data_IF_386725549140
#
_entry.id   IF_386725549140
#
_cell.length_a   1.000
_cell.length_b   1.000
_cell.length_c   1.000
_cell.angle_alpha   90.00
_cell.angle_beta   90.00
_cell.angle_gamma   90.00
#
_symmetry.space_group_name_H-M   'P 1'
#
loop_
_entity.id
_entity.type
_entity.pdbx_description
1 polymer ?
#
# COMPACT_ATOMS: atom_id res chain seq x y z
N UNK A 1 -15.88 -22.26 -23.57
CA UNK A 1 -15.28 -21.44 -22.98
C UNK A 1 -14.69 -21.25 -21.64
N UNK A 2 -14.77 -22.54 -21.08
CA UNK A 2 -13.54 -22.62 -20.14
C UNK A 2 -11.98 -21.94 -20.19
N UNK A 3 -11.61 -22.07 -21.54
CA UNK A 3 -10.32 -21.95 -21.90
C UNK A 3 -9.93 -20.31 -21.81
N UNK A 4 -10.97 -19.76 -22.68
CA UNK A 4 -10.90 -18.59 -22.71
C UNK A 4 -10.81 -17.23 -21.40
N UNK A 5 -11.52 -18.15 -20.22
CA UNK A 5 -11.55 -17.07 -19.20
C UNK A 5 -9.94 -17.43 -18.60
N UNK A 6 -9.04 -18.40 -18.56
CA UNK A 6 -8.15 -18.39 -18.27
C UNK A 6 -7.12 -17.42 -18.67
N UNK A 7 -7.25 -17.37 -19.85
CA UNK A 7 -6.00 -16.59 -20.88
C UNK A 7 -6.41 -15.15 -20.49
N UNK A 8 -7.82 -15.02 -20.39
CA UNK A 8 -8.17 -13.16 -19.89
C UNK A 8 -7.89 -12.71 -18.53
N UNK A 9 -7.41 -13.69 -18.00
CA UNK A 9 -7.08 -13.76 -16.23
C UNK A 9 -5.51 -13.58 -16.50
N UNK A 10 -4.63 -14.18 -17.08
CA UNK A 10 -3.54 -14.29 -17.16
C UNK A 10 -2.88 -12.85 -18.32
N UNK A 11 -4.03 -12.47 -18.89
CA UNK A 11 -3.77 -11.33 -19.43
C UNK A 11 -3.62 -9.93 -18.34
N UNK A 12 -4.77 -10.03 -17.69
CA UNK A 12 -4.79 -9.31 -16.74
C UNK A 12 -3.77 -9.28 -15.69
N UNK A 13 -3.33 -10.13 -15.35
CA UNK A 13 -2.03 -10.61 -13.96
C UNK A 13 -1.29 -10.56 -14.85
N UNK A 14 -0.69 -10.58 -15.93
CA UNK A 14 0.59 -10.03 -16.70
C UNK A 14 0.72 -8.36 -16.47
N UNK A 15 -0.52 -7.73 -16.57
CA UNK A 15 -0.77 -6.17 -17.23
C UNK A 15 -0.33 -5.93 -15.46
N UNK A 16 -1.27 -6.55 -14.76
CA UNK A 16 -1.38 -6.18 -12.69
C UNK A 16 0.55 -6.18 -12.79
N UNK A 17 1.09 -7.06 -13.06
CA UNK A 17 2.57 -7.79 -12.67
C UNK A 17 3.61 -6.65 -12.99
N UNK A 18 3.45 -6.51 -14.00
CA UNK A 18 4.33 -5.43 -14.75
C UNK A 18 3.86 -4.10 -13.77
N UNK A 19 2.82 -3.36 -13.78
CA UNK A 19 2.42 -2.53 -13.22
C UNK A 19 2.68 -2.51 -12.00
N UNK A 20 3.08 -3.08 -11.52
CA UNK A 20 3.05 -3.24 -10.08
C UNK A 20 4.20 -2.51 -9.34
N UNK A 21 5.80 -3.57 -10.26
CA UNK A 21 6.82 -3.39 -10.57
C UNK A 21 7.17 -2.12 -10.60
N UNK A 22 6.86 -1.28 -11.70
CA UNK A 22 7.04 -0.12 -11.97
C UNK A 22 6.35 1.23 -10.78
N UNK A 23 4.94 0.80 -10.04
CA UNK A 23 4.62 1.57 -9.28
C UNK A 23 5.89 1.37 -7.86
N UNK A 24 6.89 0.47 -7.78
CA UNK A 24 8.09 0.35 -7.00
C UNK A 24 9.43 1.23 -7.42
N UNK A 25 9.59 1.18 -8.81
CA UNK A 25 10.25 2.13 -8.83
C UNK A 25 10.00 3.47 -8.96
N UNK A 26 8.68 3.98 -8.73
CA UNK A 26 8.83 5.74 -8.39
C UNK A 26 8.69 5.29 -6.77
N UNK A 27 8.63 4.34 -5.77
CA UNK A 27 8.46 4.17 -4.70
C UNK A 27 9.78 4.92 -4.13
N UNK A 28 11.06 4.61 -4.66
CA UNK A 28 12.52 4.98 -4.91
C UNK A 28 12.78 6.28 -5.36
N UNK A 29 12.50 6.29 -6.21
CA UNK A 29 12.90 7.20 -7.62
C UNK A 29 12.73 8.84 -7.23
N UNK A 30 11.02 8.70 -6.97
CA UNK A 30 10.25 10.35 -6.51
C UNK A 30 10.85 11.34 -5.14
N UNK A 31 11.39 10.10 -4.47
CA UNK A 31 12.28 11.63 -3.22
C UNK A 31 13.69 11.74 -4.12
N UNK A 32 14.31 10.48 -4.50
CA UNK A 32 15.80 11.16 -4.54
C UNK A 32 15.34 11.96 -6.19
N UNK A 33 14.67 12.07 -7.43
CA UNK A 33 14.23 12.89 -8.53
C UNK A 33 14.06 14.30 -7.20
N UNK A 34 13.46 14.60 -6.68
CA UNK A 34 12.84 15.66 -6.09
C UNK A 34 14.22 16.25 -4.98
N UNK A 35 15.05 15.83 -4.58
CA UNK A 35 16.19 16.29 -4.06
C UNK A 35 17.19 16.36 -5.39
N UNK A 36 17.57 15.36 -6.25
CA UNK A 36 18.78 15.46 -7.05
C UNK A 36 18.32 16.44 -8.11
N UNK A 37 17.29 16.49 -8.55
CA UNK A 37 16.92 16.68 -10.02
C UNK A 37 16.26 17.97 -10.13
N UNK A 38 15.36 18.47 -9.49
CA UNK A 38 14.38 19.42 -8.97
C UNK A 38 15.25 20.51 -7.46
N UNK A 39 16.18 19.91 -7.02
CA UNK A 39 17.01 20.68 -5.60
C UNK A 39 16.16 20.80 -4.99
N UNK A 40 15.28 20.13 -4.47
CA UNK A 40 14.11 20.63 -3.46
C UNK A 40 14.86 20.24 -2.03
N UNK A 41 14.23 20.80 -0.77
CA UNK A 41 14.15 20.04 0.46
C UNK A 41 14.19 19.01 0.92
N UNK A 42 14.18 18.55 2.05
CA UNK A 42 13.86 17.26 2.49
C UNK A 42 12.49 16.96 2.91
N UNK A 43 12.19 18.24 2.92
CA UNK A 43 10.45 18.23 4.24
C UNK A 43 9.70 17.83 2.23
N UNK A 44 9.79 19.00 1.09
CA UNK A 44 9.29 18.72 0.07
C UNK A 44 9.40 17.01 -0.35
N UNK A 45 10.47 16.28 -0.53
CA UNK A 45 10.54 15.30 -0.99
C UNK A 45 9.90 14.02 0.11
N UNK A 46 9.78 14.08 1.23
CA UNK A 46 9.04 13.35 1.96
C UNK A 46 7.58 14.04 2.02
N UNK A 47 6.60 15.23 1.75
CA UNK A 47 5.64 15.44 1.30
C UNK A 47 5.01 14.80 0.22
N UNK A 48 5.79 14.25 -1.43
CA UNK A 48 5.26 13.52 -2.29
C UNK A 48 5.18 12.31 -1.83
N UNK A 49 5.56 11.40 -0.87
CA UNK A 49 4.98 10.60 0.06
C UNK A 49 3.34 10.67 0.30
N UNK A 50 2.33 11.39 0.81
CA UNK A 50 1.40 12.04 1.42
C UNK A 50 0.73 11.90 0.26
N UNK A 51 1.05 13.09 -0.84
CA UNK A 51 0.14 13.80 -1.72
C UNK A 51 -0.26 12.47 -2.88
N UNK A 52 0.30 11.24 -2.79
CA UNK A 52 -0.12 9.80 -3.89
C UNK A 52 -1.24 9.05 -2.70
N UNK A 53 -1.08 9.51 -1.27
CA UNK A 53 -2.80 8.88 -0.41
C UNK A 53 -3.79 10.01 -0.26
N UNK A 54 -3.70 11.36 -0.21
CA UNK A 54 -4.46 11.61 -0.36
C UNK A 54 -5.93 11.54 -1.11
N UNK A 55 -5.50 11.09 -2.39
CA UNK A 55 -6.73 10.68 -3.31
C UNK A 55 -7.78 9.72 -2.70
N UNK A 56 -6.98 8.70 -2.29
CA UNK A 56 -8.04 7.71 -1.34
C UNK A 56 -8.36 8.05 0.12
N UNK A 57 -7.93 9.29 0.42
CA UNK A 57 -8.75 9.27 1.42
C UNK A 57 -10.02 10.41 0.86
N UNK A 58 -9.85 10.99 -0.02
CA UNK A 58 -10.83 11.90 -0.86
C UNK A 58 -11.92 11.31 -1.55
N UNK A 59 -11.25 10.22 -2.20
CA UNK A 59 -12.10 9.73 -3.21
C UNK A 59 -12.26 7.82 -3.33
N UNK A 60 -11.57 7.97 -1.80
CA UNK A 60 -11.69 5.82 -1.95
C UNK A 60 -12.85 5.32 -1.43
N UNK A 61 -13.71 6.38 -0.89
CA UNK A 61 -15.52 5.93 -0.58
C UNK A 61 -16.19 6.17 -1.92
N UNK A 62 -15.81 7.30 -3.03
CA UNK A 62 -16.76 7.55 -4.18
C UNK A 62 -16.51 6.49 -5.05
N UNK A 63 -15.30 6.47 -5.12
CA UNK A 63 -14.55 5.41 -6.19
C UNK A 63 -15.53 4.17 -5.66
N UNK A 64 -15.53 3.81 -4.79
CA UNK A 64 -15.86 2.58 -4.84
C UNK A 64 -17.99 2.18 -5.22
N UNK A 65 -18.54 3.68 -4.73
CA UNK A 65 -19.69 3.58 -5.50
C UNK A 65 -19.92 3.85 -6.63
N UNK A 66 -18.60 4.60 -7.54
CA UNK A 66 -18.92 4.64 -8.92
C UNK A 66 -18.67 3.43 -9.43
N UNK A 67 -17.90 2.73 -9.25
CA UNK A 67 -17.49 1.43 -9.83
C UNK A 67 -18.76 0.60 -9.97
N UNK A 68 -19.26 0.14 -8.91
CA UNK A 68 -20.44 -0.40 -8.81
C UNK A 68 -21.37 -0.14 -10.20
N UNK A 69 -21.15 1.00 -10.69
CA UNK A 69 -22.71 1.15 -11.90
C UNK A 69 -21.36 1.26 -13.08
N UNK A 70 -20.12 1.63 -13.14
CA UNK A 70 -19.26 2.07 -14.21
C UNK A 70 -18.96 0.54 -14.89
N UNK A 71 -18.56 0.83 -16.17
CA UNK A 71 -17.99 -0.47 -16.84
C UNK A 71 -16.28 -0.63 -16.22
N UNK A 72 -16.06 -1.64 -15.40
CA UNK A 72 -14.77 -1.83 -14.92
C UNK A 72 -13.67 -2.16 -15.76
N UNK A 73 -13.89 -2.60 -17.07
CA UNK A 73 -12.91 -2.64 -17.93
C UNK A 73 -12.18 -1.50 -18.58
N UNK A 74 -13.34 -0.54 -18.91
CA UNK A 74 -13.26 1.13 -19.00
C UNK A 74 -12.71 1.62 -18.02
N UNK A 75 -12.46 1.95 -16.94
CA UNK A 75 -11.91 2.42 -15.76
C UNK A 75 -10.21 1.48 -15.98
N UNK A 76 -10.62 0.79 -15.82
CA UNK A 76 -9.14 -0.04 -15.78
C UNK A 76 -8.32 0.48 -17.07
N UNK A 77 -8.83 0.38 -18.33
CA UNK A 77 -8.22 1.11 -19.32
C UNK A 77 -7.81 2.79 -19.28
N UNK A 78 -8.78 3.49 -18.79
CA UNK A 78 -8.45 4.95 -18.35
C UNK A 78 -7.52 4.92 -17.61
N UNK A 79 -7.57 4.72 -16.18
CA UNK A 79 -6.91 4.59 -15.37
C UNK A 79 -5.15 3.99 -16.01
N UNK A 80 -4.99 3.33 -16.59
CA UNK A 80 -3.49 2.96 -17.08
C UNK A 80 -3.04 3.80 -17.97
N UNK A 81 -4.02 4.21 -18.82
CA UNK A 81 -3.51 4.92 -20.31
C UNK A 81 -3.03 6.29 -19.60
N UNK A 82 -3.81 6.88 -18.50
CA UNK A 82 -3.75 8.11 -17.62
C UNK A 82 -2.76 8.42 -17.12
N UNK A 83 -2.01 7.43 -16.38
CA UNK A 83 -0.90 7.12 -15.28
C UNK A 83 0.43 6.85 -16.46
N UNK A 84 0.16 6.33 -17.42
CA UNK A 84 1.47 5.70 -18.39
C UNK A 84 2.01 7.28 -18.58
N UNK A 85 0.74 8.09 -19.25
CA UNK A 85 0.31 9.34 -19.93
C UNK A 85 1.23 10.51 -18.74
N UNK A 86 1.19 10.23 -17.76
CA UNK A 86 1.38 11.15 -16.44
C UNK A 86 2.85 10.76 -16.42
N UNK A 87 3.41 9.80 -16.40
CA UNK A 87 4.30 9.69 -16.15
C UNK A 87 5.47 9.46 -17.19
N UNK A 88 5.06 9.95 -18.42
CA UNK A 88 5.76 10.12 -19.42
C UNK A 88 5.74 11.56 -19.61
N UNK A 89 4.65 12.93 -19.37
CA UNK A 89 4.72 14.34 -19.27
C UNK A 89 6.07 14.22 -18.24
N UNK A 90 6.29 13.46 -16.90
CA UNK A 90 7.16 13.95 -15.51
C UNK A 90 8.32 13.80 -16.53
N UNK A 91 8.69 13.51 -17.20
CA UNK A 91 9.57 12.75 -18.27
C UNK A 91 10.27 14.25 -19.04
N UNK A 92 9.26 13.89 -20.03
CA UNK A 92 9.14 15.31 -21.28
C UNK A 92 9.33 16.48 -20.39
N UNK A 93 8.70 16.99 -19.30
CA UNK A 93 8.72 18.18 -18.96
C UNK A 93 10.00 18.43 -18.16
N UNK A 94 10.66 17.30 -17.54
CA UNK A 94 12.27 17.14 -16.90
C UNK A 94 13.05 17.56 -18.16
N UNK A 95 13.14 17.31 -19.23
CA UNK A 95 14.05 16.79 -20.17
C UNK A 95 13.97 18.43 -20.53
N UNK A 96 12.88 18.92 -20.79
CA UNK A 96 12.39 20.07 -21.58
C UNK A 96 13.03 21.32 -20.12
N UNK A 97 13.40 21.33 -18.99
CA UNK A 97 13.40 22.07 -18.48
C UNK A 97 12.26 22.73 -17.80
N UNK A 98 11.59 22.66 -17.99
CA UNK A 98 9.77 22.75 -17.52
C UNK A 98 9.22 22.75 -15.79
N UNK A 99 9.53 21.73 -15.94
CA UNK A 99 9.37 20.84 -14.42
C UNK A 99 9.51 21.97 -13.25
N UNK A 100 8.43 21.94 -12.42
CA UNK A 100 8.77 22.32 -11.04
C UNK A 100 7.83 21.79 -9.99
N UNK A 101 8.53 21.96 -8.77
CA UNK A 101 8.29 21.21 -7.60
C UNK A 101 6.46 20.85 -7.61
N UNK A 102 6.21 22.40 -7.67
CA UNK A 102 4.47 22.18 -7.63
C UNK A 102 3.72 21.67 -8.73
N UNK A 103 4.52 21.36 -10.09
CA UNK A 103 3.86 20.86 -11.22
C UNK A 103 4.18 19.60 -10.59
N UNK A 104 5.00 18.85 -10.38
CA UNK A 104 5.46 17.47 -9.99
C UNK A 104 3.96 17.31 -8.88
N UNK A 105 4.27 17.41 -7.82
CA UNK A 105 3.07 17.70 -6.68
C UNK A 105 0.98 17.62 -7.16
N UNK A 106 1.11 18.29 -8.75
CA UNK A 106 0.08 18.19 -9.06
C UNK A 106 0.06 16.86 -9.61
N UNK A 107 0.61 16.43 -10.56
CA UNK A 107 0.82 15.17 -11.30
C UNK A 107 1.01 13.98 -10.83
N UNK A 108 1.54 13.87 -9.60
CA UNK A 108 1.67 12.89 -8.60
C UNK A 108 0.05 13.13 -7.57
N UNK A 109 -0.69 13.90 -7.74
CA UNK A 109 -2.34 14.09 -6.79
C UNK A 109 -2.77 13.52 -8.08
N UNK A 110 -2.71 13.95 -9.19
CA UNK A 110 -3.67 12.90 -10.45
C UNK A 110 -3.28 11.67 -10.69
N UNK A 111 -1.71 10.79 -10.65
CA UNK A 111 -1.48 9.88 -10.70
C UNK A 111 -2.07 8.99 -9.17
N UNK A 112 -2.40 9.55 -8.06
CA UNK A 112 -2.86 8.86 -6.85
C UNK A 112 -4.27 9.02 -6.99
N UNK A 113 -5.27 9.95 -7.68
CA UNK A 113 -6.54 9.63 -8.07
C UNK A 113 -6.61 8.23 -8.84
N UNK A 114 -6.17 7.92 -10.11
CA UNK A 114 -6.34 6.78 -11.35
C UNK A 114 -5.22 6.04 -10.17
N UNK A 115 -4.67 5.66 -9.44
CA UNK A 115 -4.55 4.50 -8.62
C UNK A 115 -5.47 4.42 -7.61
N UNK A 116 -5.83 5.02 -6.85
CA UNK A 116 -7.21 5.07 -6.28
C UNK A 116 -8.42 4.12 -6.70
N UNK A 117 -8.70 4.71 -7.90
CA UNK A 117 -9.69 3.72 -9.07
C UNK A 117 -9.56 2.32 -9.63
N UNK A 118 -8.44 2.37 -9.97
CA UNK A 118 -7.69 1.09 -10.32
C UNK A 118 -7.45 -0.01 -9.29
N UNK A 119 -7.22 0.54 -8.37
CA UNK A 119 -7.30 -0.56 -7.08
C UNK A 119 -8.49 -1.33 -6.29
N UNK A 120 -9.42 -0.14 -6.56
CA UNK A 120 -10.46 -0.57 -6.34
C UNK A 120 -11.20 -1.36 -7.37
N UNK A 121 -11.13 -1.32 -8.65
CA UNK A 121 -11.81 -1.69 -9.59
C UNK A 121 -11.11 -3.22 -9.89
N UNK A 122 -9.36 -3.41 -9.61
CA UNK A 122 -8.98 -4.68 -9.69
C UNK A 122 -10.23 -5.61 -9.14
N UNK A 123 -9.90 -6.11 -7.64
CA UNK A 123 -10.68 -7.18 -7.55
C UNK A 123 -12.74 -7.24 -7.71
N UNK A 124 -13.17 -6.40 -7.86
CA UNK A 124 -14.39 -6.35 -8.82
C UNK A 124 -14.24 -6.88 -9.64
N UNK A 125 -13.75 -6.65 -10.84
CA UNK A 125 -13.31 -7.33 -12.07
C UNK A 125 -13.14 -8.10 -12.35
N UNK A 126 -12.17 -8.82 -11.19
CA UNK A 126 -11.64 -10.32 -11.26
C UNK A 126 -12.71 -11.30 -11.33
N UNK A 127 -14.04 -11.24 -10.75
CA UNK A 127 -15.19 -12.36 -11.37
C UNK A 127 -16.06 -12.07 -12.30
N UNK A 128 -15.57 -11.18 -12.98
CA UNK A 128 -16.25 -11.00 -14.45
C UNK A 128 -15.60 -11.52 -15.50
N UNK A 129 -14.17 -12.06 -14.85
CA UNK A 129 -13.66 -12.65 -15.85
C UNK A 129 -13.15 -14.26 -15.67
N UNK A 130 -13.42 -14.50 -13.85
CA UNK A 130 -13.56 -15.99 -13.14
C UNK A 130 -14.67 -16.15 -12.59
N UNK A 131 -15.35 -16.92 -13.44
CA UNK A 131 -16.99 -16.88 -13.02
C UNK A 131 -17.25 -18.51 -11.98
N UNK A 132 -15.95 -19.15 -12.30
CA UNK A 132 -15.54 -20.49 -11.01
C UNK A 132 -15.10 -19.99 -9.88
N UNK A 133 -15.43 -20.75 -8.66
CA UNK A 133 -15.33 -20.44 -7.05
C UNK A 133 -13.68 -20.53 -6.85
N UNK A 134 -13.22 -21.54 -7.47
CA UNK A 134 -12.20 -22.21 -7.46
C UNK A 134 -11.13 -21.65 -8.07
N UNK A 135 -11.32 -21.36 -9.57
CA UNK A 135 -10.54 -20.40 -10.16
C UNK A 135 -10.21 -18.70 -9.89
N UNK A 136 -11.64 -17.92 -9.51
CA UNK A 136 -11.32 -16.76 -8.13
C UNK A 136 -10.51 -17.03 -7.02
N UNK A 137 -10.68 -18.21 -6.25
CA UNK A 137 -9.98 -18.20 -5.04
C UNK A 137 -7.76 -18.27 -5.86
N UNK A 138 -8.17 -19.27 -6.85
CA UNK A 138 -6.25 -19.22 -7.24
C UNK A 138 -6.05 -17.76 -8.02
N UNK A 139 -6.83 -17.06 -8.71
CA UNK A 139 -6.56 -15.83 -9.30
C UNK A 139 -6.50 -14.83 -8.37
N UNK A 140 -7.04 -14.58 -7.03
CA UNK A 140 -6.91 -13.71 -5.95
C UNK A 140 -5.68 -14.02 -5.18
N UNK A 141 -5.30 -15.14 -4.90
CA UNK A 141 -4.17 -15.52 -4.90
C UNK A 141 -3.01 -15.17 -5.63
N UNK A 142 -2.86 -15.67 -6.89
CA UNK A 142 -1.64 -15.07 -7.60
C UNK A 142 -1.63 -13.50 -7.37
N UNK A 143 -2.86 -12.66 -7.74
CA UNK A 143 -2.43 -11.01 -7.71
C UNK A 143 -1.85 -10.66 -6.30
N UNK A 144 -2.22 -11.41 -5.35
CA UNK A 144 -1.42 -10.79 -3.55
C UNK A 144 -0.23 -11.55 -3.74
N UNK A 145 0.50 -12.51 -4.46
CA UNK A 145 1.40 -13.12 -4.48
C UNK A 145 2.26 -12.11 -5.25
N UNK A 146 1.93 -11.26 -6.81
CA UNK A 146 2.42 -10.90 -7.72
C UNK A 146 2.88 -9.57 -6.83
N UNK A 147 1.80 -9.12 -6.22
CA UNK A 147 1.90 -7.73 -5.58
C UNK A 147 2.49 -7.85 -4.64
N UNK A 148 2.93 -8.96 -3.34
CA UNK A 148 3.89 -9.24 -2.84
C UNK A 148 5.41 -9.15 -3.22
N UNK A 149 5.63 -10.12 -4.07
CA UNK A 149 6.79 -10.17 -5.17
C UNK A 149 6.97 -9.08 -5.23
N UNK A 150 6.48 -7.63 -6.29
CA UNK A 150 6.53 -6.84 -6.55
C UNK A 150 7.16 -5.73 -5.35
N UNK A 151 6.78 -6.03 -4.22
CA UNK A 151 7.11 -5.22 -2.75
C UNK A 151 8.56 -5.62 -2.56
N UNK A 152 8.83 -7.21 -3.10
CA UNK A 152 10.59 -7.62 -2.42
C UNK A 152 11.15 -6.66 -3.03
N UNK A 153 11.20 -7.58 -4.78
CA UNK A 153 12.12 -7.09 -5.93
C UNK A 153 12.29 -6.18 -6.59
N UNK A 154 10.99 -5.02 -6.54
CA UNK A 154 10.90 -4.01 -7.31
C UNK A 154 12.04 -2.42 -6.62
N UNK A 155 12.01 -2.67 -5.58
CA UNK A 155 12.67 -1.33 -5.49
C UNK A 155 14.17 -1.87 -5.26
N UNK A 156 14.53 -3.58 -5.66
CA UNK A 156 15.91 -3.81 -5.54
C UNK A 156 15.93 -3.35 -7.18
N UNK A 157 15.45 -3.74 -8.11
CA UNK A 157 15.26 -3.75 -9.47
C UNK A 157 15.16 -1.76 -10.02
N UNK A 158 14.53 -1.26 -9.23
CA UNK A 158 14.29 0.20 -9.26
C UNK A 158 15.93 0.78 -8.91
N UNK A 159 16.61 0.37 -8.14
CA UNK A 159 18.16 0.89 -7.91
C UNK A 159 18.57 0.66 -9.12
N UNK A 160 18.40 -0.67 -9.95
CA UNK A 160 19.69 -1.32 -10.74
C UNK A 160 18.83 -0.25 -11.75
N UNK A 161 17.79 -0.17 -12.35
CA UNK A 161 17.12 0.69 -13.05
C UNK A 161 17.42 2.15 -13.29
N UNK A 162 17.74 2.81 -11.65
CA UNK A 162 17.78 4.30 -11.92
C UNK A 162 19.63 3.72 -12.25
N UNK A 163 20.33 3.41 -12.32
CA UNK A 163 21.81 3.29 -12.76
C UNK A 163 21.91 2.91 -14.09
N UNK A 164 20.88 2.68 -15.10
CA UNK A 164 21.24 2.15 -15.89
C UNK A 164 20.78 3.68 -16.81
N UNK A 165 19.09 4.14 -16.45
CA UNK A 165 18.71 4.99 -16.75
C UNK A 165 18.64 6.60 -16.65
N UNK A 166 19.17 6.44 -15.59
CA UNK A 166 19.30 8.05 -14.98
C UNK A 166 17.67 8.32 -13.98
N UNK A 167 17.23 8.97 -12.90
CA UNK A 167 16.44 9.61 -12.31
C UNK A 167 15.57 10.10 -12.93
N UNK A 168 15.48 10.77 -13.91
CA UNK A 168 14.44 11.08 -15.28
C UNK A 168 14.09 9.91 -15.92
N UNK A 169 14.95 9.19 -16.40
CA UNK A 169 14.77 7.76 -17.59
C UNK A 169 13.40 7.18 -16.52
N UNK A 170 13.55 6.58 -15.01
CA UNK A 170 13.02 5.86 -14.90
C UNK A 170 11.27 5.99 -15.08
N UNK A 171 11.19 6.89 -15.25
CA UNK A 171 9.47 7.37 -15.36
C UNK A 171 9.18 7.18 -16.76
N UNK A 172 10.21 7.40 -17.68
CA UNK A 172 9.62 6.18 -18.92
C UNK A 172 9.51 4.91 -18.99
N UNK A 173 10.21 4.22 -17.72
CA UNK A 173 10.22 2.49 -17.78
C UNK A 173 8.83 2.72 -17.30
N UNK A 174 8.57 3.41 -16.12
CA UNK A 174 7.18 2.99 -15.40
C UNK A 174 6.11 3.17 -16.25
N UNK A 175 5.80 4.56 -17.71
CA UNK A 175 5.47 5.16 -18.07
C UNK A 175 5.28 3.56 -19.17
N UNK A 176 6.11 2.51 -19.52
CA UNK A 176 5.89 1.80 -20.48
C UNK A 176 5.26 0.35 -19.63
N UNK A 177 5.32 0.23 -18.46
CA UNK A 177 4.40 -0.48 -17.61
C UNK A 177 2.79 -0.66 -17.37
N UNK A 178 2.48 1.35 -17.30
CA UNK A 178 1.32 1.50 -17.73
C UNK A 178 0.80 1.18 -18.76
N UNK A 179 1.51 1.62 -20.23
CA UNK A 179 0.97 1.20 -21.13
C UNK A 179 0.83 -0.21 -21.63
N UNK A 180 1.72 -0.83 -21.38
CA UNK A 180 1.81 -2.63 -21.35
C UNK A 180 0.70 -2.85 -20.12
N UNK A 181 -0.17 -2.74 -19.15
CA UNK A 181 -0.93 -3.19 -18.16
C UNK A 181 -2.32 -2.54 -19.45
N UNK A 182 -2.04 -0.98 -19.77
CA UNK A 182 -3.64 -1.25 -20.74
C UNK A 182 -3.31 -1.58 -22.23
N UNK A 183 -2.43 -2.16 -22.77
CA UNK A 183 -2.52 -3.19 -24.08
C UNK A 183 -3.19 -4.61 -23.31
N UNK A 184 -2.85 -5.42 -22.15
CA UNK A 184 -3.06 -6.39 -21.54
C UNK A 184 -4.64 -6.33 -21.34
N UNK A 185 -4.82 -5.29 -20.70
CA UNK A 185 -6.63 -4.79 -20.38
C UNK A 185 -7.04 -4.69 -21.60
N UNK A 186 -6.62 -4.39 -22.85
CA UNK A 186 -7.41 -3.89 -24.08
C UNK A 186 -7.94 -5.34 -25.10
N UNK A 187 -6.92 -5.90 -24.79
CA UNK A 187 -6.93 -7.48 -25.38
C UNK A 187 -7.78 -8.36 -24.57
N UNK A 188 -8.19 -7.82 -23.18
CA UNK A 188 -9.77 -8.88 -22.46
C UNK A 188 -10.66 -8.77 -23.66
N UNK A 189 -10.87 -10.34 -23.82
CA UNK A 189 -12.43 -10.42 -24.72
C UNK A 189 -13.34 -11.41 -23.75
N UNK A 190 -14.42 -11.74 -23.88
CA UNK A 190 -15.56 -12.35 -23.86
C UNK A 190 -15.65 -12.62 -22.20
N UNK A 191 -15.74 -11.34 -21.52
CA UNK A 191 -16.26 -11.91 -20.25
C UNK A 191 -17.56 -11.61 -19.62
N UNK A 192 -17.90 -11.68 -18.75
CA UNK A 192 -19.46 -11.25 -18.14
C UNK A 192 -19.45 -9.93 -17.86
N UNK A 193 -20.10 -8.67 -18.47
CA UNK A 193 -19.69 -7.14 -17.91
C UNK A 193 -20.84 -7.61 -16.85
N UNK A 194 -20.55 -6.70 -15.91
CA UNK A 194 -21.76 -6.30 -14.68
C UNK A 194 -22.37 -5.57 -15.61
N UNK A 195 -23.64 -5.50 -15.06
CA UNK A 195 -24.94 -4.94 -15.92
C UNK A 195 -25.03 -3.64 -15.20
N UNK A 196 -24.73 -2.60 -16.28
CA UNK A 196 -24.48 -1.13 -15.63
C UNK A 196 -25.68 -0.51 -14.70
N UNK A 197 -25.42 -0.44 -13.93
CA UNK A 197 -25.71 0.29 -12.46
C UNK A 197 -26.64 1.44 -12.97
N UNK A 198 -27.50 2.51 -12.71
CA UNK A 198 -28.22 3.80 -13.76
C UNK A 198 -27.54 5.09 -12.42
N UNK A 199 -26.81 5.40 -13.22
CA UNK A 199 -26.09 7.06 -11.72
C UNK A 199 -27.46 7.39 -11.06
N UNK A 200 -28.83 7.41 -11.37
CA UNK A 200 -29.91 7.48 -10.46
C UNK A 200 -29.85 7.11 -9.08
N UNK A 201 -29.18 5.43 -8.81
CA UNK A 201 -29.51 4.95 -7.63
C UNK A 201 -27.96 4.84 -6.92
N UNK A 202 -27.02 6.15 -7.19
CA UNK A 202 -26.48 6.41 -6.36
C UNK A 202 -26.73 7.51 -5.43
N UNK A 203 -27.01 6.86 -4.17
CA UNK A 203 -27.47 8.08 -3.22
C UNK A 203 -26.37 8.01 -2.24
N UNK A 204 -25.48 9.29 -1.88
CA UNK A 204 -24.41 9.97 -1.69
C UNK A 204 -25.03 9.59 0.18
N UNK A 205 -26.57 10.00 0.47
CA UNK A 205 -26.62 9.96 1.56
C UNK A 205 -26.62 8.17 2.15
N UNK A 206 -27.11 7.53 1.41
CA UNK A 206 -26.97 5.67 1.78
C UNK A 206 -25.43 5.46 2.31
N UNK A 207 -24.47 5.77 1.16
CA UNK A 207 -22.83 6.16 1.15
C UNK A 207 -22.56 6.47 2.56
N UNK A 208 -22.96 7.47 3.19
CA UNK A 208 -23.05 8.38 4.46
C UNK A 208 -22.84 7.30 5.14
N UNK A 209 -24.29 6.75 5.23
CA UNK A 209 -25.34 5.94 6.13
C UNK A 209 -24.61 5.07 6.30
N UNK A 210 -23.81 3.94 5.43
CA UNK A 210 -22.81 2.92 5.20
C UNK A 210 -21.58 2.96 6.01
N UNK A 211 -21.52 4.06 5.94
CA UNK A 211 -20.04 4.38 6.15
C UNK A 211 -20.15 5.00 8.10
N UNK A 212 -21.18 5.60 8.02
CA UNK A 212 -21.77 6.03 9.75
C UNK A 212 -22.11 4.43 10.76
N UNK A 213 -22.72 3.65 10.09
CA UNK A 213 -23.04 2.01 10.54
C UNK A 213 -22.35 1.41 10.55
N UNK A 214 -20.84 1.61 9.90
CA UNK A 214 -19.44 0.66 9.69
C UNK A 214 -18.70 1.35 10.79
N UNK A 215 -18.15 2.59 10.79
CA UNK A 215 -18.13 3.18 11.94
C UNK A 215 -18.78 3.50 13.32
N UNK A 216 -19.98 2.95 13.72
CA UNK A 216 -20.38 2.50 14.81
C UNK A 216 -20.15 1.19 15.21
N UNK A 217 -20.17 0.22 14.21
CA UNK A 217 -20.14 -1.19 14.26
C UNK A 217 -19.02 -1.44 14.90
N UNK A 218 -17.58 -0.72 13.99
CA UNK A 218 -16.45 -0.78 14.22
C UNK A 218 -15.79 -0.29 16.06
N UNK A 219 -16.28 0.83 16.44
CA UNK A 219 -15.93 1.51 17.52
C UNK A 219 -16.92 0.32 18.48
N UNK A 220 -18.25 -0.44 18.80
CA UNK A 220 -18.70 -0.82 20.07
C UNK A 220 -18.20 -2.29 19.69
N UNK A 221 -17.45 -2.69 18.66
CA UNK A 221 -16.85 -3.79 18.85
C UNK A 221 -15.83 -4.18 18.84
N UNK A 222 -15.23 -4.64 20.47
CA UNK A 222 -14.22 -5.12 21.82
C UNK A 222 -13.13 -5.51 20.75
N UNK A 223 -13.46 -6.54 19.65
CA UNK A 223 -12.17 -6.45 18.72
C UNK A 223 -11.71 -6.12 18.21
N UNK A 224 -12.55 -5.60 16.94
CA UNK A 224 -12.21 -4.73 15.53
C UNK A 224 -11.60 -3.55 15.99
N UNK A 225 -11.99 -2.70 16.93
CA UNK A 225 -11.42 -1.40 17.55
C UNK A 225 -9.94 -1.49 17.38
N UNK A 226 -9.31 -2.18 18.55
CA UNK A 226 -8.09 -2.35 19.04
C UNK A 226 -7.21 -2.47 17.92
N UNK A 227 -7.77 -3.44 17.07
CA UNK A 227 -6.76 -3.98 16.10
C UNK A 227 -7.10 -2.95 14.84
N UNK A 228 -7.84 -2.30 14.37
CA UNK A 228 -7.69 -1.70 13.46
C UNK A 228 -7.47 0.17 13.94
N UNK A 229 -7.66 0.37 14.98
CA UNK A 229 -7.66 1.44 16.00
C UNK A 229 -5.18 1.59 15.93
N UNK A 230 -4.95 0.29 16.57
CA UNK A 230 -3.37 -0.12 16.22
C UNK A 230 -2.84 -0.10 15.12
N UNK A 231 -3.83 -0.93 14.26
CA UNK A 231 -2.92 -0.64 12.58
C UNK A 231 -3.22 0.86 11.94
N UNK A 232 -4.04 2.12 12.00
CA UNK A 232 -4.16 3.27 11.62
C UNK A 232 -2.76 3.93 12.57
N UNK A 233 -2.79 3.62 14.19
CA UNK A 233 -2.07 4.20 14.80
C UNK A 233 -0.47 3.83 14.32
N UNK A 234 -0.23 2.54 14.03
CA UNK A 234 1.10 1.89 13.84
C UNK A 234 2.00 2.43 12.62
N UNK A 235 0.46 2.97 11.45
CA UNK A 235 0.84 3.23 10.02
C UNK A 235 1.35 4.45 9.81
N UNK A 236 0.68 5.62 10.89
CA UNK A 236 0.84 6.86 11.01
C UNK A 236 2.39 6.85 10.76
N UNK A 237 2.81 6.10 12.11
CA UNK A 237 4.33 7.27 12.80
C UNK A 237 5.19 5.91 11.41
N UNK A 238 4.47 4.52 11.13
CA UNK A 238 5.67 3.95 10.10
C UNK A 238 5.67 5.04 8.93
N UNK A 239 4.81 6.06 8.40
CA UNK A 239 4.98 6.67 7.16
C UNK A 239 5.44 7.73 7.68
N UNK A 240 5.75 8.27 8.46
CA UNK A 240 6.90 9.16 9.39
C UNK A 240 7.78 8.84 8.72
N UNK A 241 8.62 7.63 9.19
CA UNK A 241 9.66 6.81 9.61
C UNK A 241 10.01 6.61 7.08
N UNK A 242 8.85 6.23 6.90
CA UNK A 242 9.07 5.59 5.13
C UNK A 242 8.94 6.59 4.20
N UNK A 243 8.64 7.59 4.84
CA UNK A 243 8.63 9.18 4.00
C UNK A 243 9.89 9.72 3.71
N UNK A 244 10.89 9.41 4.96
CA UNK A 244 12.07 9.91 4.57
C UNK A 244 12.94 8.90 4.56
N UNK A 245 12.86 7.78 4.49
CA UNK A 245 13.74 6.62 4.61
C UNK A 245 14.75 6.62 3.66
N UNK A 246 14.44 6.79 2.09
CA UNK A 246 15.19 6.75 1.52
C UNK A 246 15.96 7.87 1.12
N UNK A 247 15.35 9.39 1.76
CA UNK A 247 16.13 10.73 1.69
C UNK A 247 17.17 10.61 2.66
N UNK A 248 17.01 9.75 4.08
CA UNK A 248 17.97 9.36 5.47
C UNK A 248 19.21 8.93 4.25
N UNK A 249 18.73 6.88 3.82
CA UNK A 249 19.98 6.19 3.69
C UNK A 249 20.67 7.13 2.01
N UNK A 250 20.15 7.37 1.77
CA UNK A 250 20.92 9.11 0.51
C UNK A 250 21.82 9.83 1.11
N UNK A 251 21.22 10.61 1.64
CA UNK A 251 21.79 11.63 2.16
C UNK A 251 22.36 11.48 3.35
N UNK A 252 21.85 11.14 4.47
CA UNK A 252 22.69 10.95 5.92
C UNK A 252 23.90 9.79 5.58
N UNK A 253 23.63 8.52 5.01
CA UNK A 253 24.30 7.61 5.07
C UNK A 253 25.17 7.34 3.92
N UNK A 254 25.09 7.98 2.52
CA UNK A 254 25.60 7.99 1.29
C UNK A 254 25.54 7.05 0.58
N UNK A 255 24.88 6.35 0.35
CA UNK A 255 24.02 4.89 0.08
C UNK A 255 24.03 5.29 -1.30
N UNK A 256 24.49 4.80 -2.36
CA UNK A 256 23.99 4.52 -3.79
C UNK A 256 22.58 4.30 -4.01
N UNK A 257 21.88 4.63 -5.09
CA UNK A 257 20.52 4.42 -5.61
C UNK A 257 20.48 2.45 -5.33
N UNK A 258 21.18 1.85 -5.75
CA UNK A 258 21.40 0.79 -5.76
C UNK A 258 21.46 -0.21 -4.28
N UNK A 259 22.47 0.22 -3.47
CA UNK A 259 22.14 -0.20 -2.03
C UNK A 259 20.73 0.32 -1.46
N UNK A 260 20.84 1.39 -1.25
CA UNK A 260 19.10 1.56 -1.00
C UNK A 260 17.79 0.81 -1.41
N UNK A 261 17.57 0.49 -2.96
CA UNK A 261 16.83 -0.69 -3.25
C UNK A 261 16.86 -1.89 -2.58
N UNK A 262 18.15 -2.39 -2.32
CA UNK A 262 18.38 -3.45 -1.12
C UNK A 262 17.98 -3.12 0.07
N UNK A 263 18.22 -1.99 0.49
CA UNK A 263 17.83 -2.05 1.74
C UNK A 263 16.13 -1.82 2.35
N UNK A 264 15.81 -1.39 0.88
CA UNK A 264 14.11 -1.42 1.00
C UNK A 264 13.37 -2.44 0.85
N UNK A 265 14.24 -3.29 -0.36
CA UNK A 265 13.73 -4.73 -0.53
C UNK A 265 13.55 -5.74 0.96
N UNK A 266 14.59 -5.25 1.39
CA UNK A 266 14.70 -6.40 2.50
C UNK A 266 13.59 -6.61 3.67
N UNK A 267 13.22 -5.79 3.59
CA UNK A 267 11.83 -5.70 4.57
C UNK A 267 10.44 -6.60 4.08
N UNK A 268 11.03 -6.92 2.64
CA UNK A 268 10.08 -8.00 2.08
C UNK A 268 10.15 -9.14 2.34
N UNK A 269 11.58 -9.65 2.15
CA UNK A 269 11.96 -10.72 3.30
C UNK A 269 11.52 -11.18 4.05
N UNK A 270 11.36 -10.00 5.22
CA UNK A 270 11.23 -10.45 6.55
C UNK A 270 9.60 -10.76 6.37
N UNK A 271 8.92 -10.18 5.50
CA UNK A 271 7.23 -10.27 4.81
C UNK A 271 6.68 -11.86 4.61
N UNK A 272 8.24 -12.25 3.47
CA UNK A 272 7.59 -13.72 3.57
C UNK A 272 7.92 -14.69 4.29
N UNK A 273 9.19 -14.96 5.20
CA UNK A 273 9.38 -15.35 6.01
C UNK A 273 8.48 -15.23 6.91
N UNK A 274 7.74 -14.15 7.88
CA UNK A 274 6.76 -13.91 8.69
C UNK A 274 5.48 -14.77 8.00
N UNK A 275 4.72 -14.67 6.73
CA UNK A 275 3.39 -15.16 6.23
C UNK A 275 3.49 -16.60 6.15
N UNK A 276 4.60 -16.73 5.68
CA UNK A 276 5.18 -18.36 5.62
C UNK A 276 4.74 -19.35 6.90
N UNK A 277 5.87 -18.61 8.17
CA UNK A 277 5.44 -18.83 9.60
C UNK A 277 3.94 -18.39 10.51
N UNK A 278 3.06 -18.04 9.51
CA UNK A 278 1.45 -17.82 9.65
C UNK A 278 1.58 -18.76 9.05
N UNK A 279 1.22 -19.10 7.69
CA UNK A 279 0.25 -20.64 7.48
C UNK A 279 1.11 -21.97 7.47
N UNK A 280 2.22 -22.03 8.06
CA UNK A 280 2.54 -22.93 8.77
C UNK A 280 1.93 -23.33 9.84
N UNK A 281 1.43 -22.43 10.41
CA UNK A 281 1.15 -22.53 12.04
C UNK A 281 -0.42 -22.25 12.45
N UNK A 282 -1.69 -21.97 10.70
CA UNK A 282 -2.48 -21.47 11.13
C UNK A 282 -3.43 -22.31 11.68
N UNK A 283 -3.38 -23.40 11.37
CA UNK A 283 -4.39 -24.55 12.35
C UNK A 283 -4.10 -24.48 13.84
N UNK A 284 -2.61 -23.80 14.51
CA UNK A 284 -2.42 -23.88 16.08
C UNK A 284 -2.93 -22.86 16.33
N UNK A 285 -2.91 -21.67 15.99
CA UNK A 285 -3.00 -20.44 16.37
C UNK A 285 -4.70 -19.91 16.43
N UNK A 286 -5.64 -20.05 17.49
CA UNK A 286 -6.33 -19.93 17.83
C UNK A 286 -6.59 -18.56 18.83
N UNK A 287 -6.04 -18.21 19.05
CA UNK A 287 -5.91 -16.51 19.72
C UNK A 287 -5.04 -15.48 19.37
N UNK A 288 -5.72 -14.49 19.43
CA UNK A 288 -5.68 -12.88 19.76
C UNK A 288 -3.95 -12.42 20.15
N UNK A 289 -2.95 -13.25 21.20
CA UNK A 289 -2.07 -13.03 21.24
C UNK A 289 -0.70 -12.85 20.06
N UNK A 290 -1.02 -13.88 19.23
CA UNK A 290 -0.65 -13.68 18.25
C UNK A 290 -0.35 -12.38 17.32
N UNK A 291 -1.01 -11.45 17.47
CA UNK A 291 -1.11 -10.10 16.78
C UNK A 291 -0.20 -9.22 17.82
N UNK A 292 -0.27 -9.19 19.15
CA UNK A 292 0.70 -8.82 20.08
C UNK A 292 1.68 -9.37 19.42
N UNK A 293 2.27 -10.58 19.26
CA UNK A 293 3.55 -10.85 19.21
C UNK A 293 4.17 -10.39 18.15
N UNK A 294 3.55 -10.59 17.12
CA UNK A 294 3.39 -10.12 15.51
C UNK A 294 3.85 -8.93 15.54
N UNK A 295 3.09 -7.88 16.08
CA UNK A 295 2.94 -6.44 15.83
C UNK A 295 4.51 -6.03 17.22
N UNK A 296 4.56 -6.55 17.97
CA UNK A 296 5.54 -6.45 18.91
C UNK A 296 7.05 -6.76 17.88
N UNK A 297 7.39 -7.57 17.14
CA UNK A 297 8.07 -8.08 16.47
C UNK A 297 8.24 -6.45 15.41
N UNK A 298 7.13 -6.44 14.68
CA UNK A 298 7.38 -5.25 13.41
C UNK A 298 7.85 -3.85 14.52
N UNK A 299 7.38 -3.66 15.57
CA UNK A 299 7.31 -2.49 16.53
C UNK A 299 8.77 -2.09 16.51
N UNK A 300 9.85 -3.61 17.40
CA UNK A 300 11.04 -3.48 17.38
C UNK A 300 12.06 -3.54 15.95
N UNK A 301 11.84 -4.14 15.09
CA UNK A 301 12.48 -4.02 14.06
C UNK A 301 12.48 -2.15 13.62
N UNK A 302 11.22 -1.70 13.29
CA UNK A 302 11.16 -0.49 13.34
C UNK A 302 11.69 0.55 14.05
N UNK A 303 11.49 0.25 15.62
CA UNK A 303 12.52 1.19 16.15
C UNK A 303 14.26 1.06 16.21
N UNK A 304 14.44 -0.49 15.88
CA UNK A 304 16.20 -0.66 15.50
C UNK A 304 16.60 0.46 14.61
N UNK A 305 15.87 0.50 13.16
CA UNK A 305 16.09 1.02 12.14
C UNK A 305 16.79 2.42 12.11
N UNK A 306 16.49 3.29 12.93
CA UNK A 306 17.04 4.46 13.32
C UNK A 306 18.09 4.47 14.11
N UNK A 307 18.37 3.43 15.10
CA UNK A 307 18.96 3.47 15.95
C UNK A 307 20.40 2.17 14.85
N UNK A 308 20.12 1.98 14.30
CA UNK A 308 21.20 1.07 13.27
C UNK A 308 21.72 2.58 12.18
N UNK A 309 20.36 3.54 11.55
CA UNK A 309 20.93 4.26 10.70
C UNK A 309 22.24 5.41 11.66
N UNK A 310 22.00 5.86 12.61
CA UNK A 310 22.89 6.67 13.81
C UNK A 310 24.06 5.79 13.75
N UNK A 311 24.40 4.64 14.06
CA UNK A 311 25.36 3.81 14.23
C UNK A 311 26.10 3.58 12.75
N UNK A 312 25.25 4.31 11.38
CA UNK A 312 26.22 3.94 10.60
C UNK A 312 26.13 2.80 9.67
N UNK A 313 25.09 1.39 10.36
CA UNK A 313 25.79 0.05 9.92
C UNK A 313 24.32 -0.31 8.90
N UNK A 314 24.86 -0.41 7.69
CA UNK A 314 23.94 -0.59 6.47
C UNK A 314 23.04 -2.22 6.76
N UNK A 315 24.13 -3.08 7.14
CA UNK A 315 23.65 -4.54 7.89
C UNK A 315 22.69 -4.36 8.84
N UNK A 316 23.06 -3.94 9.82
CA UNK A 316 22.11 -3.74 11.06
C UNK A 316 20.61 -2.95 10.26
N UNK A 317 20.50 -2.02 9.29
CA UNK A 317 18.92 -1.65 8.83
C UNK A 317 18.58 -2.84 8.08
N UNK A 318 19.09 -3.64 7.43
CA UNK A 318 18.85 -4.73 6.61
C UNK A 318 17.87 -5.58 7.62
N UNK A 319 18.98 -6.04 8.75
CA UNK A 319 18.52 -6.86 9.84
C UNK A 319 17.51 -6.67 10.81
N UNK A 320 17.05 -5.30 10.79
CA UNK A 320 15.77 -4.45 11.35
C UNK A 320 14.84 -4.26 10.79
N UNK A 321 14.92 -4.30 9.40
CA UNK A 321 14.11 -4.31 8.34
C UNK A 321 13.56 -5.60 7.90
N UNK A 322 14.63 -6.58 7.96
CA UNK A 322 14.29 -8.07 8.03
C UNK A 322 12.71 -8.63 8.66
N UNK A 323 13.50 -8.47 10.25
CA UNK A 323 12.54 -8.23 11.53
C UNK A 323 11.30 -7.81 11.47
N UNK A 324 11.27 -6.42 11.47
CA UNK A 324 10.18 -5.75 11.26
C UNK A 324 8.82 -6.25 9.63
N UNK A 325 9.31 -6.54 8.75
CA UNK A 325 8.73 -7.43 7.49
C UNK A 325 8.51 -8.65 7.88
N UNK A 326 9.04 -9.53 9.08
CA UNK A 326 8.46 -10.58 9.59
C UNK A 326 7.36 -10.61 10.66
N UNK A 327 7.31 -9.41 11.29
CA UNK A 327 6.19 -8.78 12.33
C UNK A 327 4.96 -8.87 11.28
N UNK A 328 4.96 -7.81 10.31
CA UNK A 328 4.07 -7.21 9.40
C UNK A 328 3.57 -8.13 8.54
N UNK A 329 4.59 -9.51 8.14
CA UNK A 329 4.15 -10.45 7.56
C UNK A 329 3.25 -11.47 8.00
N UNK A 330 3.00 -11.72 9.37
CA UNK A 330 2.23 -11.95 9.82
C UNK A 330 0.95 -11.04 10.83
N UNK A 331 1.01 -9.73 10.83
CA UNK A 331 0.34 -9.41 11.70
C UNK A 331 -1.00 -8.59 10.45
N UNK A 332 -0.70 -8.44 9.33
CA UNK A 332 -1.79 -8.00 8.32
C UNK A 332 -2.44 -8.98 8.04
N UNK A 333 -1.72 -9.97 7.56
CA UNK A 333 -3.05 -11.10 7.10
C UNK A 333 -3.36 -11.72 8.55
N UNK A 334 -3.22 -11.86 9.30
CA UNK A 334 -3.85 -12.31 10.72
C UNK A 334 -5.14 -11.36 10.94
N UNK A 335 -4.53 -10.26 11.27
CA UNK A 335 -5.79 -9.18 11.43
C UNK A 335 -6.99 -8.98 9.99
N UNK A 336 -6.46 -9.29 9.18
CA UNK A 336 -7.55 -9.19 8.07
C UNK A 336 -8.61 -10.85 8.19
N UNK A 337 -7.98 -11.76 8.41
CA UNK A 337 -8.68 -13.01 9.10
C UNK A 337 -9.33 -13.05 10.02
N UNK A 338 -9.19 -11.93 11.42
CA UNK A 338 -9.57 -11.85 12.46
C UNK A 338 -10.94 -11.31 12.05
N UNK A 339 -10.63 -10.06 11.48
CA UNK A 339 -11.93 -8.83 10.97
C UNK A 339 -12.74 -9.57 9.95
N UNK A 340 -12.43 -10.51 8.96
CA UNK A 340 -13.60 -11.43 8.44
C UNK A 340 -14.20 -12.21 9.04
N UNK A 341 -13.62 -13.18 10.37
CA UNK A 341 -13.88 -14.18 11.15
C UNK A 341 -15.42 -13.49 11.85
N UNK A 342 -14.87 -12.34 12.60
CA UNK A 342 -15.93 -11.89 13.58
C UNK A 342 -16.84 -10.78 12.97
N UNK A 343 -17.14 -10.46 11.90
CA UNK A 343 -17.78 -9.61 11.00
C UNK A 343 -19.18 -10.36 10.29
N UNK A 344 -19.93 -9.79 10.26
CA UNK A 344 -21.59 -10.33 9.86
C UNK A 344 -21.17 -10.00 8.24
N UNK A 345 -21.60 -11.29 7.60
CA UNK A 345 -21.26 -11.12 5.91
C UNK A 345 -21.92 -9.86 5.75
N UNK A 346 -23.07 -9.09 5.63
CA UNK A 346 -23.52 -7.98 5.44
C UNK A 346 -22.93 -6.71 6.04
N UNK A 347 -21.64 -6.63 7.11
CA UNK A 347 -20.74 -5.93 7.25
C UNK A 347 -19.86 -5.69 7.12
N UNK A 348 -18.88 -6.99 6.44
CA UNK A 348 -17.92 -6.87 5.54
C UNK A 348 -17.29 -6.23 4.98
N UNK A 349 -18.06 -5.29 3.86
CA UNK A 349 -17.43 -4.36 3.16
C UNK A 349 -17.51 -3.30 3.70
N UNK A 350 -18.63 -3.02 5.03
CA UNK A 350 -18.69 -1.41 5.53
C UNK A 350 -17.29 -1.63 6.35
N UNK A 351 -17.13 -2.65 7.32
CA UNK A 351 -15.86 -2.58 7.85
C UNK A 351 -14.58 -2.52 6.86
N UNK A 352 -14.52 -3.27 6.36
CA UNK A 352 -13.55 -3.07 5.44
C UNK A 352 -12.69 -1.69 4.50
N UNK A 353 -14.15 -1.23 4.31
CA UNK A 353 -14.44 0.27 3.88
C UNK A 353 -13.95 1.27 5.11
N UNK A 354 -13.98 1.36 6.55
CA UNK A 354 -13.71 2.07 7.22
C UNK A 354 -12.13 1.68 7.42
N UNK A 355 -12.09 0.47 7.60
CA UNK A 355 -10.67 0.39 7.80
C UNK A 355 -9.39 0.70 6.54
N UNK A 356 -10.00 0.89 5.82
CA UNK A 356 -8.82 1.53 4.24
C UNK A 356 -8.72 2.86 5.01
N UNK A 357 -10.25 3.32 4.87
CA UNK A 357 -10.14 4.60 4.90
C UNK A 357 -9.59 5.17 6.14
N UNK A 358 -9.13 4.64 7.64
CA UNK A 358 -8.09 4.80 8.56
C UNK A 358 -6.86 4.62 8.05
N UNK A 359 -6.82 3.85 7.93
CA UNK A 359 -5.06 3.37 7.23
C UNK A 359 -4.57 4.60 6.23
N UNK A 360 -5.32 4.47 5.20
CA UNK A 360 -4.82 5.08 4.14
C UNK A 360 -4.75 6.39 4.78
N UNK A 361 -5.54 6.78 5.24
CA UNK A 361 -5.29 8.36 5.77
C UNK A 361 -4.58 8.11 6.68
N UNK A 362 -4.19 7.42 7.55
CA UNK A 362 -3.24 7.75 8.42
C UNK A 362 -1.96 7.94 8.03
N UNK A 363 -1.84 6.97 6.76
CA UNK A 363 -0.69 6.78 5.78
C UNK A 363 0.12 8.33 5.82
N UNK A 364 -1.32 8.93 4.75
CA UNK A 364 -1.48 10.20 4.45
C UNK A 364 -0.82 11.25 5.28
N UNK A 365 -1.63 11.24 6.07
CA UNK A 365 -1.27 12.19 7.22
C UNK A 365 0.39 12.20 8.27
N UNK A 366 0.57 10.61 8.62
CA UNK A 366 2.31 10.28 8.86
C UNK A 366 3.21 11.07 7.73
N UNK A 367 2.70 10.86 6.30
CA UNK A 367 3.71 11.51 5.46
C UNK A 367 3.80 13.05 5.30
N UNK A 368 2.57 13.39 5.83
CA UNK A 368 2.48 14.71 6.08
C UNK A 368 3.43 15.81 7.76
N UNK A 369 2.69 14.67 8.24
CA UNK A 369 3.84 14.82 9.97
C UNK A 369 5.37 14.85 9.35
N UNK A 370 5.30 13.78 8.95
CA UNK A 370 7.25 13.61 8.51
C UNK A 370 7.78 14.93 7.92
N UNK A 371 6.80 15.53 6.81
CA UNK A 371 7.57 16.83 6.21
C UNK A 371 7.23 18.09 7.22
N UNK A 372 6.86 18.28 8.06
CA UNK A 372 6.37 19.12 9.08
C UNK A 372 7.70 18.85 9.75
N UNK A 373 7.95 17.19 10.74
CA UNK A 373 8.69 17.48 11.36
C UNK A 373 10.03 17.29 11.16
N UNK A 374 10.19 16.98 9.98
CA UNK A 374 11.65 17.35 9.24
C UNK A 374 12.29 19.05 9.08
N UNK A 375 11.22 19.96 8.77
CA UNK A 375 11.15 21.42 8.51
C UNK A 375 11.57 22.06 9.82
N UNK A 376 10.88 20.89 11.24
CA UNK A 376 11.23 21.78 12.12
C UNK A 376 12.58 21.27 12.55
N UNK A 377 12.47 19.72 12.96
CA UNK A 377 13.62 19.03 13.87
C UNK A 377 14.52 18.24 12.88
N UNK A 378 14.72 18.61 11.67
CA UNK A 378 15.48 17.88 11.12
C UNK A 378 15.63 16.17 10.85
N UNK A 379 15.99 16.05 9.75
CA UNK A 379 16.17 14.30 9.20
C UNK A 379 16.32 12.91 10.44
N UNK A 380 17.57 13.45 10.84
CA UNK A 380 17.63 12.79 12.31
C UNK A 380 16.41 12.20 13.19
N UNK A 381 16.03 13.48 13.74
CA UNK A 381 14.86 13.44 14.99
C UNK A 381 13.89 12.76 14.62
N UNK A 382 13.70 13.12 13.33
CA UNK A 382 12.04 13.03 12.38
C UNK A 382 12.18 11.34 12.07
N UNK A 383 13.45 10.78 11.85
CA UNK A 383 13.68 9.28 11.99
C UNK A 383 13.48 8.35 12.75
N UNK A 384 13.95 9.68 14.01
CA UNK A 384 13.81 8.70 15.90
C UNK A 384 12.24 8.69 15.68
N UNK A 385 11.37 9.38 15.43
CA UNK A 385 10.03 9.92 16.00
C UNK A 385 9.22 8.93 15.43
N UNK A 386 9.74 8.65 14.19
CA UNK A 386 8.76 7.87 13.16
C UNK A 386 8.97 6.12 13.90
N UNK A 387 10.25 5.61 13.88
CA UNK A 387 10.61 4.26 14.55
C UNK A 387 9.89 4.06 15.82
N UNK A 388 10.28 5.06 16.92
CA UNK A 388 10.12 4.75 18.37
C UNK A 388 8.67 5.19 18.43
N UNK A 389 8.02 5.81 17.77
CA UNK A 389 6.31 6.33 17.87
C UNK A 389 5.83 5.01 17.50
N UNK A 390 6.37 4.08 16.60
CA UNK A 390 4.86 3.07 16.30
C UNK A 390 5.06 2.21 17.28
N UNK A 391 5.57 2.25 18.68
CA UNK A 391 5.84 1.57 19.92
C UNK A 391 4.19 1.64 20.49
N UNK A 392 3.52 3.07 20.47
CA UNK A 392 2.17 3.37 21.01
C UNK A 392 1.05 2.67 20.42
N UNK A 393 0.93 2.00 19.10
CA UNK A 393 0.39 1.07 18.87
C UNK A 393 -0.22 -0.23 19.68
N UNK A 394 1.25 -0.51 20.33
CA UNK A 394 1.21 -1.26 21.25
C UNK A 394 0.00 -0.98 22.60
N UNK A 395 0.25 0.09 22.70
CA UNK A 395 -0.70 0.31 23.87
C UNK A 395 -1.93 0.86 23.54
N UNK A 396 -2.69 0.40 22.68
CA UNK A 396 -3.74 0.62 22.05
C UNK A 396 -4.20 -0.75 21.80
N UNK A 397 -3.44 -1.66 21.35
CA UNK A 397 -3.76 -3.07 21.13
C UNK A 397 -3.62 -3.74 22.71
N UNK A 398 -3.07 -3.40 23.63
CA UNK A 398 -3.37 -4.00 25.04
C UNK A 398 -4.31 -3.77 25.86
N UNK A 399 -5.34 -2.80 25.28
CA UNK A 399 -5.98 -1.80 26.31
C UNK A 399 -7.30 -2.59 26.47
N UNK A 400 -8.04 -3.27 25.44
CA UNK A 400 -9.42 -3.74 25.40
C UNK A 400 -9.11 -5.68 24.97
N UNK A 401 -8.76 -6.65 26.14
CA UNK A 401 -9.37 -7.96 25.80
C UNK A 401 -8.35 -8.48 25.18
N UNK A 402 -7.68 -7.93 23.99
CA UNK A 402 -7.14 -8.56 22.99
C UNK A 402 -5.42 -9.34 23.63
N UNK A 403 -5.23 -8.82 24.64
CA UNK A 403 -3.78 -9.21 25.25
C UNK A 403 -4.56 -10.30 26.14
N UNK A 404 -5.30 -10.60 26.69
CA UNK A 404 -6.32 -11.67 27.17
C UNK A 404 -6.04 -13.27 26.44
N UNK A 405 -5.56 -13.10 25.61
CA UNK A 405 -6.04 -14.28 24.66
C UNK A 405 -7.18 -15.23 24.29
N UNK A 406 -8.11 -14.36 24.13
CA UNK A 406 -9.49 -14.57 23.90
C UNK A 406 -9.53 -16.06 22.55
N UNK A 407 -10.01 -16.78 23.09
CA UNK A 407 -10.61 -17.89 21.70
C UNK A 407 -11.18 -16.88 20.22
N UNK A 408 -10.87 -16.91 19.32
CA UNK A 408 -11.73 -16.58 18.32
C UNK A 408 -13.22 -16.89 17.88
N UNK A 409 -13.41 -18.50 18.32
CA UNK A 409 -14.00 -18.93 18.27
C UNK A 409 -15.36 -18.81 18.90
N UNK A 410 -15.03 -18.28 20.71
CA UNK A 410 -15.78 -17.41 21.45
C UNK A 410 -16.63 -16.51 20.64
N UNK A 411 -15.58 -15.23 19.78
CA UNK A 411 -15.82 -14.13 19.98
C UNK A 411 -16.67 -14.12 18.17
N UNK A 412 -17.03 -15.14 17.39
CA UNK A 412 -17.93 -15.12 16.74
C UNK A 412 -19.35 -15.50 16.71
N UNK A 413 -19.59 -16.02 18.27
CA UNK A 413 -20.58 -16.13 19.24
C UNK A 413 -21.70 -14.86 19.73
N UNK A 414 -20.77 -13.54 20.12
CA UNK A 414 -20.83 -12.38 20.59
C UNK A 414 -21.38 -11.54 19.22
#
# INVERSE_FOLDING_TARGET
MKNNNHFNFYKLWLGQSISLLGTQFTVVALPLFALEVLETSEANAALLRGIIFVPYLIFGLVAGALIDILHRKKVLLICSICQGVLFLSVFILTVSNIITFPLLVFLMFLNGIFTTFYNITIPTFLPEILTDKDNFKKGNAQLALSESLSIVIGPMLAGIVITLVGLTGIFTVDAVTYFVCFVCVLFISRFKPHTEGSLKNVNIKTIYINIYEGLIYFKSHPVLEPIVSCSAVYGFFKYILNSILVIFLYKIMGLSELEIGFVIGSAAIGFLIGNTILVKKSQQINNTRMLVYSATVSVIGLSLIPIMGYLGTVFGIVAASIIHGMGEGVFGPYAATIRQLVSPNHMLGRVNAVQRTLNWGAWALGSFASAFLVSIFGLQTTFFIGGFGTTLCLIVLLRRGVSKGTNIEYMSSI
#
